data_IF_670361503533
#
_entry.id   IF_670361503533
#
_cell.length_a   1.000
_cell.length_b   1.000
_cell.length_c   1.000
_cell.angle_alpha   90.00
_cell.angle_beta   90.00
_cell.angle_gamma   90.00
#
_symmetry.space_group_name_H-M   'P 1'
#
loop_
_entity.id
_entity.type
_entity.pdbx_description
1 polymer ?
#
# COMPACT_ATOMS: atom_id res chain seq x y z
N UNK A 1 -6.33 -16.94 29.86
CA UNK A 1 -6.68 -15.40 29.66
C UNK A 1 -6.69 -14.72 28.26
N UNK A 2 -7.94 -14.41 28.17
CA UNK A 2 -8.44 -14.20 26.59
C UNK A 2 -8.11 -12.62 26.51
N UNK A 3 -8.09 -12.14 25.27
CA UNK A 3 -7.94 -10.52 25.04
C UNK A 3 -9.32 -10.19 25.07
N UNK A 4 -10.28 -10.54 25.57
CA UNK A 4 -11.55 -9.76 26.09
C UNK A 4 -10.98 -10.24 27.63
N UNK A 5 -10.74 -11.03 28.48
CA UNK A 5 -10.45 -10.83 29.72
C UNK A 5 -9.42 -9.77 30.27
N UNK A 6 -8.38 -9.95 29.30
CA UNK A 6 -7.25 -8.79 29.69
C UNK A 6 -7.68 -7.34 29.65
N UNK A 7 -8.47 -7.19 28.18
CA UNK A 7 -9.33 -5.55 28.01
C UNK A 7 -9.98 -5.42 29.60
N UNK A 8 -10.84 -5.85 29.54
CA UNK A 8 -11.56 -5.95 31.32
C UNK A 8 -10.94 -5.85 32.18
N UNK A 9 -10.01 -6.37 32.50
CA UNK A 9 -9.00 -6.47 33.84
C UNK A 9 -8.46 -5.01 33.56
N UNK A 10 -7.96 -4.54 33.11
CA UNK A 10 -7.25 -2.92 32.53
C UNK A 10 -8.16 -2.23 32.54
N UNK A 11 -9.87 -2.48 32.81
CA UNK A 11 -10.97 -1.40 31.89
C UNK A 11 -11.16 -0.31 30.77
N UNK A 12 -10.66 -1.24 29.75
CA UNK A 12 -10.24 -0.98 28.56
C UNK A 12 -11.05 -1.61 27.55
N UNK A 13 -11.68 -0.79 26.25
CA UNK A 13 -12.26 -2.00 25.44
C UNK A 13 -11.03 -2.41 24.70
N UNK A 14 -11.60 -3.82 24.57
CA UNK A 14 -10.68 -4.61 23.89
C UNK A 14 -9.96 -4.46 22.47
N UNK A 15 -10.59 -3.76 21.55
CA UNK A 15 -9.82 -2.50 20.15
C UNK A 15 -9.09 -1.57 20.48
N UNK A 16 -8.65 -1.43 21.68
CA UNK A 16 -7.79 -0.01 21.99
C UNK A 16 -6.87 0.19 21.79
N UNK A 17 -6.19 1.18 21.25
CA UNK A 17 -5.05 1.40 20.45
C UNK A 17 -4.06 1.57 21.43
N UNK A 18 -2.67 1.42 21.33
CA UNK A 18 -1.73 0.72 22.17
C UNK A 18 -1.22 1.71 23.34
N UNK A 19 -1.37 3.30 22.76
CA UNK A 19 -1.17 4.25 23.83
C UNK A 19 -2.42 4.28 25.11
N UNK A 20 -3.34 3.60 24.27
CA UNK A 20 -4.52 3.74 25.63
C UNK A 20 -4.35 2.50 26.70
N UNK A 21 -3.72 1.16 26.27
CA UNK A 21 -3.50 -0.19 26.92
C UNK A 21 -1.94 0.65 27.74
N UNK A 22 -1.25 0.94 27.23
CA UNK A 22 0.09 1.28 28.26
C UNK A 22 -0.14 2.63 29.26
N UNK A 23 -1.33 3.40 29.06
CA UNK A 23 -1.98 4.49 29.90
C UNK A 23 -2.65 3.38 31.10
N UNK A 24 -3.73 2.69 30.64
CA UNK A 24 -4.57 1.90 31.63
C UNK A 24 -3.21 1.74 32.81
N UNK A 25 -2.47 0.71 32.06
CA UNK A 25 -1.85 -0.09 32.63
C UNK A 25 -0.87 0.60 33.89
N UNK A 26 -0.48 1.79 33.36
CA UNK A 26 0.52 2.51 34.27
C UNK A 26 -0.49 3.49 35.45
N UNK A 27 -1.56 3.56 35.10
CA UNK A 27 -2.88 4.25 36.14
C UNK A 27 -3.12 2.80 37.35
N UNK A 28 -2.92 1.63 36.74
CA UNK A 28 -3.30 0.49 37.12
C UNK A 28 -1.84 -0.31 38.39
N UNK A 29 -1.09 -0.09 37.68
CA UNK A 29 0.29 -0.05 38.60
C UNK A 29 0.62 1.04 39.58
N UNK A 30 -0.47 2.13 39.44
CA UNK A 30 0.06 3.09 40.92
C UNK A 30 -0.78 2.42 41.85
N UNK A 31 -1.73 1.98 41.48
CA UNK A 31 -2.77 1.33 41.86
C UNK A 31 -2.70 0.19 42.73
N UNK A 32 -2.36 -0.81 42.34
CA UNK A 32 -1.76 -2.82 42.72
C UNK A 32 -0.35 -2.64 42.96
N UNK A 33 -0.07 -1.51 43.30
CA UNK A 33 1.95 -1.53 43.79
C UNK A 33 2.14 -2.39 44.74
N UNK A 34 2.87 -3.66 44.26
CA UNK A 34 3.09 -4.64 45.97
C UNK A 34 3.96 -3.93 47.13
N UNK A 35 5.06 -2.65 46.57
CA UNK A 35 5.23 -1.98 47.37
C UNK A 35 4.56 -0.98 48.48
N UNK A 36 3.54 -0.59 47.35
CA UNK A 36 1.89 0.07 48.66
C UNK A 36 0.95 -0.74 49.12
N UNK A 37 1.32 -1.41 48.97
CA UNK A 37 -0.01 -2.99 50.06
C UNK A 37 -0.61 -4.00 48.86
N UNK A 38 -0.07 -3.75 47.35
CA UNK A 38 -1.04 -4.53 46.60
C UNK A 38 -0.78 -5.83 46.61
N UNK A 39 -0.98 -6.76 46.35
CA UNK A 39 -1.03 -8.73 46.17
C UNK A 39 -0.45 -8.35 44.84
N UNK A 40 0.86 -9.02 44.94
CA UNK A 40 1.55 -9.76 44.01
C UNK A 40 1.52 -11.08 43.08
N UNK A 41 0.16 -11.01 43.00
CA UNK A 41 -0.12 -12.17 42.05
C UNK A 41 -1.22 -11.57 41.22
N UNK A 42 -1.94 -10.29 41.86
CA UNK A 42 -2.71 -9.51 40.60
C UNK A 42 -1.23 -8.13 40.16
N UNK A 43 -0.81 -7.63 40.50
CA UNK A 43 0.69 -7.43 39.46
C UNK A 43 0.93 -8.09 38.42
N UNK A 44 1.02 -9.61 38.84
CA UNK A 44 1.64 -10.60 37.96
C UNK A 44 0.26 -10.75 36.62
N UNK A 45 -1.01 -10.46 36.83
CA UNK A 45 -1.93 -11.01 36.35
C UNK A 45 -2.32 -9.46 35.70
N UNK A 46 -1.79 -8.46 36.13
CA UNK A 46 -1.93 -6.97 35.14
C UNK A 46 -1.27 -6.79 34.30
N UNK A 47 -0.05 -7.07 34.17
CA UNK A 47 1.34 -7.30 33.39
C UNK A 47 0.99 -8.49 32.23
N UNK A 48 0.60 -9.68 32.81
CA UNK A 48 -0.03 -10.42 31.25
C UNK A 48 -0.82 -10.20 30.40
N UNK A 49 -2.10 -8.70 31.11
CA UNK A 49 -2.90 -8.38 30.41
C UNK A 49 -2.54 -7.83 29.54
N UNK A 50 -1.18 -6.76 29.85
CA UNK A 50 -0.73 -5.90 28.86
C UNK A 50 0.08 -6.62 27.64
N UNK A 51 0.43 -7.52 27.87
CA UNK A 51 1.34 -8.14 27.13
C UNK A 51 0.38 -8.78 26.14
N UNK A 52 -0.37 -9.56 26.56
CA UNK A 52 -1.76 -10.03 25.60
C UNK A 52 -2.03 -9.04 24.78
N UNK A 53 -2.84 -8.24 25.20
CA UNK A 53 -3.00 -6.51 24.44
C UNK A 53 -2.45 -6.34 23.34
N UNK A 54 -0.74 -5.85 23.79
CA UNK A 54 -0.05 -5.66 22.99
C UNK A 54 0.65 -6.57 21.61
N UNK A 55 0.16 -7.98 21.96
CA UNK A 55 0.97 -9.17 20.81
C UNK A 55 0.30 -9.04 19.98
N UNK A 56 -1.50 -8.78 20.19
CA UNK A 56 -2.23 -9.19 19.02
C UNK A 56 -2.24 -7.73 17.97
N UNK A 57 -1.92 -6.56 19.10
CA UNK A 57 -1.56 -5.26 18.08
C UNK A 57 -0.99 -5.61 17.07
N UNK A 58 0.15 -6.03 17.36
CA UNK A 58 1.33 -5.98 16.71
C UNK A 58 0.91 -7.61 15.53
N UNK A 59 0.85 -8.15 16.07
CA UNK A 59 0.27 -8.68 14.75
C UNK A 59 -1.17 -8.97 14.40
N UNK A 60 -1.83 -7.79 14.42
CA UNK A 60 -2.97 -7.24 13.56
C UNK A 60 -2.20 -5.63 12.40
N UNK A 61 -1.06 -5.28 13.23
CA UNK A 61 -0.91 -4.11 12.48
C UNK A 61 0.34 -5.07 11.47
N UNK A 62 1.00 -5.88 11.43
CA UNK A 62 2.05 -6.96 10.51
C UNK A 62 0.89 -7.08 9.07
N UNK A 63 -0.06 -7.90 9.63
CA UNK A 63 -1.38 -8.76 9.19
C UNK A 63 -1.92 -7.46 7.80
N UNK A 64 -1.92 -6.67 8.80
CA UNK A 64 -2.49 -5.19 7.42
C UNK A 64 -1.32 -4.62 6.90
N UNK A 65 -0.09 -4.22 7.42
CA UNK A 65 1.06 -4.70 6.59
C UNK A 65 1.22 -5.20 5.54
N UNK A 66 1.36 -6.64 5.83
CA UNK A 66 0.88 -7.68 4.90
C UNK A 66 -0.03 -7.42 3.60
N UNK A 67 -0.71 -7.01 3.76
CA UNK A 67 -2.32 -6.65 3.01
C UNK A 67 -2.07 -6.04 1.97
N UNK A 68 -1.64 -4.56 2.70
CA UNK A 68 -1.45 -3.44 1.79
C UNK A 68 -0.09 -3.37 0.83
N UNK A 69 0.87 -4.14 1.32
CA UNK A 69 2.14 -4.58 0.63
C UNK A 69 1.60 -5.66 -0.74
N UNK A 70 0.58 -6.48 -0.27
CA UNK A 70 0.43 -7.03 -1.41
C UNK A 70 -1.15 -7.08 -2.36
N UNK A 71 -1.48 -5.77 -2.73
CA UNK A 71 -2.18 -4.85 -3.94
C UNK A 71 -1.13 -4.48 -4.92
N UNK A 72 -1.00 -5.34 -5.88
CA UNK A 72 -0.24 -4.47 -6.87
C UNK A 72 -1.15 -3.32 -6.99
N UNK A 73 -0.47 -2.28 -6.81
CA UNK A 73 -1.04 -1.42 -7.78
C UNK A 73 -1.39 -1.28 -8.58
N UNK A 74 -3.00 -0.29 -8.92
CA UNK A 74 -3.52 -0.35 -10.17
C UNK A 74 -2.91 0.24 -11.59
N UNK A 75 -1.99 1.29 -11.26
CA UNK A 75 -0.76 1.28 -12.17
C UNK A 75 1.07 1.12 -11.46
N UNK A 76 0.88 -0.31 -11.70
CA UNK A 76 2.87 -1.22 -11.38
C UNK A 76 3.41 -0.42 -12.19
N UNK A 77 3.13 0.48 -13.56
CA UNK A 77 4.54 0.97 -14.49
C UNK A 77 4.58 1.99 -14.07
N UNK A 78 3.44 2.79 -13.73
CA UNK A 78 3.77 4.48 -13.54
C UNK A 78 4.30 4.86 -12.55
N UNK A 79 4.07 3.97 -11.11
CA UNK A 79 4.76 4.09 -9.67
C UNK A 79 5.99 3.64 -9.79
N UNK A 80 6.94 2.39 -10.37
CA UNK A 80 7.89 2.26 -10.24
C UNK A 80 9.08 3.40 -10.77
N UNK A 81 8.95 3.82 -11.42
CA UNK A 81 9.71 5.28 -11.49
C UNK A 81 10.12 6.12 -10.62
N UNK A 82 9.27 6.48 -9.95
CA UNK A 82 8.55 7.41 -8.59
C UNK A 82 9.38 7.02 -7.26
N UNK A 83 8.97 5.30 -7.37
CA UNK A 83 9.95 4.31 -6.32
C UNK A 83 10.99 4.50 -5.84
N UNK A 84 11.72 4.00 -7.11
CA UNK A 84 12.90 4.04 -7.45
C UNK A 84 14.05 5.38 -7.33
N UNK A 85 12.78 6.69 -7.86
CA UNK A 85 13.79 7.94 -7.62
C UNK A 85 13.95 8.42 -5.88
N UNK A 86 12.83 8.01 -5.18
CA UNK A 86 12.59 8.47 -4.29
C UNK A 86 13.31 7.32 -2.58
N UNK A 87 13.72 6.03 -3.61
CA UNK A 87 14.57 5.46 -2.88
C UNK A 87 16.27 5.65 -2.79
N UNK A 88 15.98 6.17 -4.57
CA UNK A 88 17.53 6.56 -4.98
C UNK A 88 18.40 8.18 -4.30
N UNK A 89 17.57 8.26 -3.22
CA UNK A 89 17.73 9.95 -2.69
C UNK A 89 18.63 9.17 -1.63
N UNK A 90 18.20 8.06 -0.85
CA UNK A 90 18.96 7.34 0.71
C UNK A 90 19.68 7.05 0.06
N UNK A 91 20.20 5.93 -1.46
CA UNK A 91 20.75 4.73 -1.45
C UNK A 91 21.41 5.29 -2.89
N UNK A 92 22.57 5.73 -3.13
CA UNK A 92 23.51 6.18 -4.18
C UNK A 92 23.79 4.99 -5.25
N UNK A 93 23.22 3.79 -5.05
CA UNK A 93 23.88 2.65 -5.75
C UNK A 93 22.26 2.67 -6.31
N UNK A 94 21.22 3.05 -5.84
CA UNK A 94 20.10 2.68 -6.85
C UNK A 94 20.29 4.12 -7.94
N UNK A 95 20.66 5.17 -7.86
CA UNK A 95 20.20 6.18 -9.36
C UNK A 95 20.85 5.52 -10.61
N UNK A 96 21.89 4.42 -10.61
CA UNK A 96 21.74 4.24 -11.75
C UNK A 96 20.30 3.51 -12.54
N UNK A 97 19.66 2.99 -11.84
CA UNK A 97 18.35 1.88 -11.50
C UNK A 97 17.21 2.73 -12.20
N UNK A 98 17.19 4.58 -11.18
CA UNK A 98 16.44 4.73 -11.72
C UNK A 98 16.18 6.12 -12.80
N UNK A 99 17.28 6.14 -13.27
CA UNK A 99 18.02 7.01 -14.67
C UNK A 99 17.79 5.93 -15.77
N UNK A 100 18.05 5.02 -15.92
CA UNK A 100 17.53 3.98 -16.43
C UNK A 100 16.21 3.19 -16.97
N UNK A 101 15.36 3.30 -15.68
CA UNK A 101 13.74 3.59 -15.92
C UNK A 101 12.95 5.08 -16.45
N UNK A 102 13.33 6.20 -16.08
CA UNK A 102 13.21 7.47 -16.96
C UNK A 102 13.74 7.41 -18.34
N UNK A 103 14.76 7.04 -18.75
CA UNK A 103 15.39 7.18 -20.37
C UNK A 103 13.98 5.85 -20.83
N UNK A 104 13.81 5.03 -20.28
CA UNK A 104 12.44 4.23 -21.11
C UNK A 104 11.24 4.90 -21.32
N UNK A 105 10.68 5.87 -19.97
CA UNK A 105 9.89 6.48 -19.93
C UNK A 105 9.49 7.74 -21.07
N UNK A 106 10.91 8.38 -21.52
CA UNK A 106 11.23 9.56 -21.81
C UNK A 106 11.11 9.23 -23.48
N UNK A 107 12.21 8.27 -24.08
CA UNK A 107 11.92 7.83 -25.28
C UNK A 107 11.21 6.86 -25.17
N UNK A 108 10.36 5.67 -24.80
CA UNK A 108 9.60 4.81 -25.17
C UNK A 108 8.54 5.44 -25.38
N UNK A 109 7.67 6.56 -24.57
CA UNK A 109 6.51 6.68 -24.84
C UNK A 109 6.41 7.38 -26.11
N UNK A 110 6.79 8.70 -26.35
CA UNK A 110 7.14 9.06 -27.62
C UNK A 110 7.32 8.53 -29.15
N UNK A 111 7.88 7.68 -28.71
CA UNK A 111 8.08 6.47 -29.85
C UNK A 111 7.23 5.56 -30.05
N UNK A 112 6.61 4.83 -29.08
CA UNK A 112 5.22 4.18 -28.85
C UNK A 112 3.99 5.26 -29.79
N UNK A 113 4.26 6.20 -29.37
CA UNK A 113 3.14 7.02 -29.78
C UNK A 113 3.32 7.24 -31.69
N UNK A 114 4.20 7.63 -31.81
CA UNK A 114 4.78 7.81 -33.19
C UNK A 114 4.45 7.03 -33.94
N UNK A 115 5.39 5.44 -33.80
CA UNK A 115 4.88 4.28 -34.35
C UNK A 115 3.26 4.05 -34.22
N UNK A 116 2.13 4.22 -33.25
CA UNK A 116 1.05 4.20 -33.11
C UNK A 116 0.47 4.88 -34.16
N UNK A 117 1.07 6.82 -34.36
CA UNK A 117 0.07 7.46 -35.24
C UNK A 117 0.35 6.78 -37.06
N UNK A 118 1.81 6.51 -36.99
CA UNK A 118 2.18 5.77 -38.28
C UNK A 118 1.39 5.04 -38.99
N UNK A 119 1.18 3.91 -37.95
CA UNK A 119 0.38 2.38 -38.30
C UNK A 119 -1.23 3.09 -39.01
N UNK A 120 -1.93 4.16 -37.84
CA UNK A 120 -2.96 4.20 -37.84
C UNK A 120 -3.55 5.41 -39.20
N UNK A 121 -2.04 6.01 -39.62
CA UNK A 121 -2.45 6.68 -40.97
C UNK A 121 -1.92 6.04 -42.09
N UNK A 122 -1.60 4.79 -41.91
CA UNK A 122 -1.38 3.58 -43.17
C UNK A 122 -2.81 2.72 -43.18
N UNK A 123 -3.42 2.84 -42.16
CA UNK A 123 -4.47 2.07 -41.97
C UNK A 123 -5.64 3.38 -42.57
N UNK A 124 -6.15 4.14 -42.14
CA UNK A 124 -7.11 5.08 -42.24
C UNK A 124 -6.83 5.38 -43.79
N UNK A 125 -5.49 6.08 -44.41
CA UNK A 125 -6.02 6.58 -45.53
C UNK A 125 -6.27 5.64 -46.76
N UNK A 126 -5.76 3.91 -46.77
CA UNK A 126 -6.32 3.15 -47.83
C UNK A 126 -7.63 2.79 -48.08
N UNK A 127 -8.19 2.82 -46.65
CA UNK A 127 -9.72 2.59 -46.63
C UNK A 127 -10.61 3.52 -46.62
N UNK A 128 -9.92 5.12 -46.62
CA UNK A 128 -10.94 6.33 -47.33
C UNK A 128 -10.95 6.29 -48.87
N UNK A 129 -9.70 5.92 -49.57
CA UNK A 129 -9.46 5.54 -50.38
C UNK A 129 -10.40 5.45 -51.37
N UNK A 130 -10.70 3.68 -50.62
CA UNK A 130 -11.35 2.90 -51.03
C UNK A 130 -12.66 2.75 -50.53
N UNK A 131 -13.31 3.67 -49.48
CA UNK A 131 -14.04 4.13 -49.81
C UNK A 131 -15.05 5.22 -50.83
N UNK A 132 -14.19 6.02 -50.89
CA UNK A 132 -14.43 6.81 -52.17
C UNK A 132 -14.76 6.70 -53.13
N UNK A 133 -13.80 5.25 -53.67
CA UNK A 133 -13.81 4.58 -54.79
C UNK A 133 -15.30 4.07 -55.14
N UNK A 134 -15.46 3.41 -53.72
CA UNK A 134 -16.75 2.54 -53.94
C UNK A 134 -17.98 3.37 -54.25
N UNK A 135 -17.99 4.74 -53.61
CA UNK A 135 -18.91 5.70 -53.65
C UNK A 135 -18.80 6.10 -55.23
N UNK A 136 -17.95 6.78 -55.67
CA UNK A 136 -17.80 7.18 -57.27
C UNK A 136 -18.60 5.66 -57.82
N UNK A 137 -18.09 4.73 -57.63
CA UNK A 137 -18.59 3.10 -58.54
C UNK A 137 -20.18 2.67 -58.49
N UNK A 138 -20.44 2.88 -57.21
CA UNK A 138 -22.16 2.67 -56.97
C UNK A 138 -22.48 4.07 -57.44
N UNK A 139 -22.59 4.96 -57.79
CA UNK A 139 -22.65 6.59 -58.82
C UNK A 139 -22.93 6.15 -60.45
N UNK A 140 -21.81 5.71 -60.65
CA UNK A 140 -21.66 5.34 -62.09
C UNK A 140 -22.38 4.48 -62.51
N UNK A 141 -22.93 3.23 -61.72
CA UNK A 141 -23.22 1.80 -62.24
C UNK A 141 -25.08 2.20 -61.63
N UNK A 142 -25.37 3.46 -61.04
CA UNK A 142 -26.73 3.25 -60.60
C UNK A 142 -27.91 4.54 -61.74
#
# INVERSE_FOLDING_TARGET
MTRQDAADLLGIPVNAPENVIRQAYRQQCWRLHPDGGGVASQFRLLTKARDILLADTLESETARHDRTAKTPGLFPLWSYPLRVSKAAVHNPALRLRAVRSWIVVVIGLPFVYIVAKELLMLSVIPLFVLFIALVIFRRLFS
#
